data_IF_420561539991
#
_entry.id   IF_420561539991
#
_cell.length_a   1.000
_cell.length_b   1.000
_cell.length_c   1.000
_cell.angle_alpha   90.00
_cell.angle_beta   90.00
_cell.angle_gamma   90.00
#
_symmetry.space_group_name_H-M   'P 1'
#
loop_
_entity.id
_entity.type
_entity.pdbx_description
1 polymer ?
#
# COMPACT_ATOMS: atom_id res chain seq x y z
N UNK A 1 -35.18 -40.46 -10.41
CA UNK A 1 -34.58 -39.05 -9.89
C UNK A 1 -32.76 -39.84 -9.78
N UNK A 2 -31.84 -39.62 -10.65
CA UNK A 2 -30.63 -40.16 -10.67
C UNK A 2 -29.52 -39.36 -9.39
N UNK A 3 -29.14 -40.62 -8.79
CA UNK A 3 -28.23 -39.68 -7.34
C UNK A 3 -27.17 -38.73 -7.99
N UNK A 4 -27.02 -37.82 -7.29
CA UNK A 4 -26.05 -37.17 -7.54
C UNK A 4 -24.94 -37.49 -7.28
N UNK A 5 -23.86 -37.15 -8.12
CA UNK A 5 -22.46 -37.81 -7.47
C UNK A 5 -21.88 -37.12 -6.69
N UNK A 6 -21.37 -37.90 -5.90
CA UNK A 6 -21.00 -37.09 -4.44
C UNK A 6 -19.77 -36.11 -5.29
N UNK A 7 -19.97 -34.74 -4.75
CA UNK A 7 -19.15 -33.54 -4.74
C UNK A 7 -17.76 -33.95 -4.25
N UNK A 8 -17.35 -33.78 -4.57
CA UNK A 8 -15.55 -33.35 -4.23
C UNK A 8 -15.77 -33.10 -3.27
N UNK A 9 -15.04 -33.50 -2.00
CA UNK A 9 -14.71 -32.08 -0.83
C UNK A 9 -13.78 -31.35 -1.25
N UNK A 10 -14.40 -30.06 -0.95
CA UNK A 10 -13.65 -29.16 -1.23
C UNK A 10 -13.00 -28.54 0.01
N UNK A 11 -11.59 -29.15 -0.05
CA UNK A 11 -10.39 -28.51 1.09
C UNK A 11 -10.42 -27.07 1.21
N UNK A 12 -11.16 -26.70 2.14
CA UNK A 12 -10.48 -25.52 2.45
C UNK A 12 -9.43 -25.33 2.82
N UNK A 13 -8.38 -24.65 2.41
CA UNK A 13 -7.51 -24.26 2.78
C UNK A 13 -7.38 -24.00 4.32
N UNK A 14 -6.32 -24.20 5.20
CA UNK A 14 -6.23 -23.82 6.45
C UNK A 14 -5.86 -22.43 6.32
N UNK A 15 -6.33 -21.49 6.68
CA UNK A 15 -5.39 -20.21 6.97
C UNK A 15 -4.49 -20.38 7.86
N UNK A 16 -2.99 -19.96 7.36
CA UNK A 16 -1.80 -20.50 8.22
C UNK A 16 -1.99 -18.96 8.45
N UNK A 17 -2.15 -17.90 7.74
CA UNK A 17 -1.97 -16.25 8.52
C UNK A 17 -1.76 -15.79 9.69
N UNK A 18 -0.31 -15.57 10.12
CA UNK A 18 -0.41 -14.33 11.59
C UNK A 18 -1.22 -13.18 11.46
N UNK A 19 -2.30 -13.85 12.91
CA UNK A 19 -3.79 -12.93 12.92
C UNK A 19 -2.87 -11.36 13.51
N UNK A 20 -2.95 -10.10 12.81
CA UNK A 20 -2.83 -8.86 13.53
C UNK A 20 -3.47 -8.75 15.21
N UNK A 21 -3.02 -8.37 15.94
CA UNK A 21 -3.89 -8.01 17.11
C UNK A 21 -4.46 -6.85 16.79
N UNK A 22 -5.93 -6.60 17.18
CA UNK A 22 -6.78 -5.94 17.11
C UNK A 22 -6.88 -4.48 17.72
N UNK A 23 -6.02 -4.21 18.53
CA UNK A 23 -5.83 -2.97 19.15
C UNK A 23 -5.14 -2.42 18.33
N UNK A 24 -3.90 -3.11 17.33
CA UNK A 24 -3.02 -2.48 16.48
C UNK A 24 -4.01 -1.73 15.37
N UNK A 25 -4.87 -1.95 15.29
CA UNK A 25 -5.92 -1.53 14.07
C UNK A 25 -6.76 -0.74 14.66
N UNK A 26 -7.56 -0.77 15.94
CA UNK A 26 -8.12 -0.07 16.50
C UNK A 26 -7.72 1.78 17.01
N UNK A 27 -6.10 1.33 17.13
CA UNK A 27 -5.77 2.65 17.19
C UNK A 27 -5.10 3.04 15.61
N UNK A 28 -4.38 2.22 15.03
CA UNK A 28 -3.46 2.80 13.60
C UNK A 28 -5.25 3.59 12.95
N UNK A 29 -6.07 2.81 12.52
CA UNK A 29 -7.13 3.23 11.23
C UNK A 29 -7.86 4.56 11.94
N UNK A 30 -7.93 5.23 13.36
CA UNK A 30 -8.55 6.09 13.74
C UNK A 30 -7.40 7.17 13.67
N UNK A 31 -6.11 6.79 13.70
CA UNK A 31 -4.93 7.52 13.63
C UNK A 31 -4.92 8.17 12.04
N UNK A 32 -4.74 7.46 11.27
CA UNK A 32 -4.64 7.66 9.88
C UNK A 32 -5.41 8.44 9.16
N UNK A 33 -6.58 7.70 9.83
CA UNK A 33 -8.05 8.84 8.79
C UNK A 33 -8.23 9.96 9.57
N UNK A 34 -7.99 10.25 10.95
CA UNK A 34 -7.53 11.58 11.70
C UNK A 34 -6.82 12.31 10.53
N UNK A 35 -5.37 11.61 10.46
CA UNK A 35 -4.61 12.84 9.77
C UNK A 35 -4.72 12.95 8.35
N UNK A 36 -5.77 12.33 7.34
CA UNK A 36 -6.07 12.37 6.43
C UNK A 36 -7.24 13.24 6.08
N UNK A 37 -8.54 13.06 7.23
CA UNK A 37 -9.46 14.44 7.51
C UNK A 37 -9.01 15.92 7.61
N UNK A 38 -7.74 15.90 8.71
CA UNK A 38 -6.83 17.32 8.52
C UNK A 38 -6.63 17.71 7.52
N UNK A 39 -5.62 16.48 6.61
CA UNK A 39 -5.40 17.34 5.37
C UNK A 39 -6.34 17.25 4.23
N UNK A 40 -7.39 16.87 3.93
CA UNK A 40 -9.27 16.81 3.41
C UNK A 40 -9.11 18.79 3.61
N UNK A 41 -9.76 18.58 4.96
CA UNK A 41 -10.74 19.66 5.64
C UNK A 41 -10.19 20.71 6.12
N UNK A 42 -8.89 21.07 6.21
CA UNK A 42 -7.73 22.00 5.91
C UNK A 42 -8.15 23.16 5.17
N UNK A 43 -8.42 24.53 5.55
CA UNK A 43 -8.53 25.85 5.18
C UNK A 43 -7.04 26.35 5.24
N UNK A 44 -6.53 26.01 5.94
CA UNK A 44 -4.96 26.99 6.42
C UNK A 44 -4.43 26.53 5.26
N UNK A 45 -3.66 27.83 5.00
CA UNK A 45 -2.55 27.75 4.15
C UNK A 45 -1.02 28.39 4.60
N UNK A 46 -0.09 27.69 4.09
CA UNK A 46 1.11 28.53 4.42
C UNK A 46 2.46 27.12 4.12
N UNK A 47 3.69 28.02 4.52
CA UNK A 47 5.23 27.21 4.44
C UNK A 47 4.89 26.01 5.40
N UNK A 48 4.78 26.33 6.85
CA UNK A 48 4.63 25.33 8.00
C UNK A 48 3.83 24.11 7.42
N UNK A 49 2.49 24.28 6.85
CA UNK A 49 1.80 23.19 6.07
C UNK A 49 1.70 22.57 5.59
N UNK A 50 2.79 22.90 4.42
CA UNK A 50 3.59 22.77 3.37
C UNK A 50 4.63 21.82 3.75
N UNK A 51 5.33 21.69 4.79
CA UNK A 51 6.45 21.14 5.49
C UNK A 51 6.43 20.32 6.06
N UNK A 52 5.39 20.44 6.56
CA UNK A 52 4.48 18.84 7.67
C UNK A 52 3.74 17.98 6.61
N UNK A 53 3.18 18.69 5.55
CA UNK A 53 2.61 17.69 4.54
C UNK A 53 4.08 16.78 3.94
N UNK A 54 4.77 17.34 3.31
CA UNK A 54 6.08 16.73 3.05
C UNK A 54 6.63 15.22 4.05
N UNK A 55 6.86 16.19 5.03
CA UNK A 55 6.93 14.80 6.46
C UNK A 55 5.76 13.98 6.54
N UNK A 56 5.06 14.05 6.79
CA UNK A 56 3.83 12.78 6.50
C UNK A 56 3.97 12.06 5.20
N UNK A 57 4.34 12.89 4.30
CA UNK A 57 4.27 11.99 2.49
C UNK A 57 5.72 11.08 2.97
N UNK A 58 6.82 11.63 3.37
CA UNK A 58 7.59 10.81 3.78
C UNK A 58 7.81 10.14 4.26
N UNK A 59 7.19 9.76 5.38
CA UNK A 59 6.74 8.47 6.39
C UNK A 59 6.52 7.53 5.76
N UNK A 60 4.93 8.36 5.35
CA UNK A 60 4.09 7.36 4.16
C UNK A 60 4.69 6.69 3.28
N UNK A 61 5.71 6.77 2.62
CA UNK A 61 6.17 6.92 1.13
C UNK A 61 7.42 5.49 1.84
N UNK A 62 8.17 6.17 3.02
CA UNK A 62 9.17 4.99 3.35
C UNK A 62 8.43 3.92 4.15
N UNK A 63 7.46 4.00 4.61
CA UNK A 63 6.67 2.92 5.69
C UNK A 63 6.00 2.08 4.55
N UNK A 64 5.55 2.50 3.24
CA UNK A 64 5.04 1.86 2.48
C UNK A 64 6.28 0.62 1.17
N UNK A 65 6.91 1.97 1.13
CA UNK A 65 8.58 0.89 0.39
C UNK A 65 8.81 0.04 1.06
N UNK A 66 8.85 -0.16 2.42
CA UNK A 66 9.11 -0.88 3.22
C UNK A 66 8.17 -1.97 3.90
N UNK A 67 7.02 -1.98 3.81
CA UNK A 67 6.16 -3.14 3.00
C UNK A 67 6.09 -4.00 2.11
N UNK A 68 6.56 -3.12 0.70
CA UNK A 68 6.60 -3.76 -0.56
C UNK A 68 8.20 -4.31 -0.66
N UNK A 69 8.53 -3.77 -0.18
CA UNK A 69 10.21 -4.88 0.23
C UNK A 69 9.89 -6.53 0.49
N UNK A 70 9.30 -6.25 1.66
CA UNK A 70 9.08 -7.05 2.46
C UNK A 70 8.37 -7.97 1.72
N UNK A 71 7.26 -7.48 0.98
CA UNK A 71 6.39 -8.23 0.67
C UNK A 71 7.39 -9.27 -0.90
N UNK A 72 7.84 -8.36 -1.27
CA UNK A 72 9.10 -8.70 -2.53
C UNK A 72 10.41 -10.02 -2.23
N UNK A 73 10.56 -9.30 -0.83
CA UNK A 73 11.44 -10.78 -0.22
C UNK A 73 10.62 -12.01 0.44
N UNK A 74 9.35 -11.64 0.64
CA UNK A 74 8.84 -12.99 1.66
C UNK A 74 8.34 -13.52 0.14
N UNK A 75 7.86 -13.18 -0.90
CA UNK A 75 7.88 -14.11 -2.36
C UNK A 75 9.15 -13.83 -2.93
N UNK A 76 10.05 -14.10 -2.50
CA UNK A 76 11.23 -14.51 -3.09
C UNK A 76 11.17 -15.91 -4.07
N UNK A 77 11.72 -16.20 -5.07
CA UNK A 77 11.24 -17.09 -5.97
C UNK A 77 10.00 -17.72 -6.60
N UNK A 78 8.71 -16.78 -6.31
CA UNK A 78 8.16 -16.57 -7.07
C UNK A 78 7.33 -15.59 -7.59
N UNK A 79 6.45 -15.48 -8.65
CA UNK A 79 6.36 -14.00 -9.25
C UNK A 79 4.76 -13.67 -8.71
N UNK A 80 5.02 -13.11 -8.34
CA UNK A 80 3.98 -11.78 -7.92
C UNK A 80 3.15 -11.23 -8.85
N UNK A 81 1.43 -11.77 -8.57
CA UNK A 81 0.68 -11.40 -10.21
C UNK A 81 0.88 -9.66 -9.68
N UNK A 82 0.44 -9.16 -10.77
CA UNK A 82 0.12 -7.49 -10.83
C UNK A 82 -1.41 -6.78 -10.34
N UNK A 83 -2.27 -8.07 -10.75
CA UNK A 83 -3.99 -7.68 -10.50
C UNK A 83 -4.33 -8.67 -8.98
N UNK A 84 -3.65 -8.94 -9.01
CA UNK A 84 -4.10 -10.39 -7.75
C UNK A 84 -3.26 -10.31 -6.66
N UNK A 85 -4.02 -10.84 -5.11
CA UNK A 85 -2.88 -10.88 -4.10
C UNK A 85 -1.34 -11.80 -3.93
N UNK A 86 -0.75 -11.51 -3.42
CA UNK A 86 1.13 -12.35 -3.33
C UNK A 86 0.16 -13.56 -3.32
N UNK A 87 1.12 -14.28 -3.85
CA UNK A 87 0.77 -15.77 -3.36
C UNK A 87 1.24 -16.20 -2.08
N UNK A 88 2.45 -15.60 -1.65
CA UNK A 88 3.12 -16.18 0.00
C UNK A 88 2.51 -14.08 0.94
N UNK A 89 1.21 -14.71 1.34
CA UNK A 89 1.20 -13.64 2.61
C UNK A 89 0.83 -14.23 3.54
N UNK A 90 1.99 -13.93 4.65
CA UNK A 90 2.29 -14.68 5.69
C UNK A 90 0.97 -14.00 6.64
N UNK A 91 0.65 -12.70 6.92
CA UNK A 91 -0.44 -11.95 7.68
C UNK A 91 -1.80 -11.50 6.88
N UNK A 92 -2.26 -11.11 7.84
CA UNK A 92 -3.46 -11.41 7.61
C UNK A 92 -3.58 -9.50 7.27
N UNK A 93 -2.91 -8.45 8.03
CA UNK A 93 -2.78 -7.43 7.12
C UNK A 93 -1.73 -6.92 7.18
N UNK A 94 -0.91 -6.14 6.80
CA UNK A 94 0.47 -5.47 6.28
C UNK A 94 0.27 -4.12 7.13
N UNK A 95 0.13 -3.64 8.53
CA UNK A 95 0.30 -2.52 9.44
C UNK A 95 1.18 -1.29 8.54
N UNK A 96 2.34 -1.88 8.04
CA UNK A 96 3.34 -0.53 7.48
C UNK A 96 2.69 -0.49 5.90
N UNK A 97 2.19 -1.40 4.91
CA UNK A 97 0.58 -1.04 4.23
C UNK A 97 -0.44 0.08 4.47
N UNK A 98 -1.14 -0.54 5.32
CA UNK A 98 -2.10 0.03 5.96
C UNK A 98 -1.93 1.69 6.81
N UNK A 99 -0.95 1.34 7.30
CA UNK A 99 -0.46 3.02 7.36
C UNK A 99 -0.02 4.11 6.39
N UNK A 100 1.13 3.63 6.08
CA UNK A 100 2.11 4.13 4.66
C UNK A 100 1.00 4.33 3.38
N UNK A 101 0.32 3.96 3.08
CA UNK A 101 -0.83 4.65 1.32
C UNK A 101 -1.48 5.72 2.44
N UNK A 102 -2.45 6.22 3.19
CA UNK A 102 -3.00 6.85 3.94
C UNK A 102 -2.13 7.97 4.48
N UNK A 103 -1.14 7.73 5.01
CA UNK A 103 -0.31 8.93 5.52
C UNK A 103 0.70 9.52 4.03
N UNK A 104 0.86 8.69 2.78
CA UNK A 104 1.59 9.17 2.07
C UNK A 104 0.37 9.98 1.15
N UNK A 105 -0.79 9.68 1.23
CA UNK A 105 -1.69 10.03 -0.13
C UNK A 105 -1.60 11.62 1.18
N UNK A 106 -2.67 11.66 2.29
CA UNK A 106 -2.41 12.52 2.99
C UNK A 106 -1.22 13.68 3.24
N UNK A 107 -0.12 13.18 3.50
CA UNK A 107 0.67 14.45 3.21
C UNK A 107 1.10 15.01 1.90
N UNK A 108 0.24 13.95 0.71
CA UNK A 108 0.47 14.84 -0.92
C UNK A 108 -0.80 15.88 -0.89
N UNK A 109 -1.93 15.24 -0.45
CA UNK A 109 -3.05 16.25 -0.34
C UNK A 109 -3.12 17.41 0.67
N UNK A 110 -2.11 17.08 1.84
CA UNK A 110 -1.59 18.71 2.30
C UNK A 110 -0.96 19.49 1.84
N UNK A 111 0.26 18.98 1.77
CA UNK A 111 1.10 19.93 0.14
C UNK A 111 0.56 20.51 -0.33
N UNK A 112 -0.33 20.12 -1.17
CA UNK A 112 -0.94 20.51 -2.48
C UNK A 112 -2.26 21.84 -1.98
N UNK A 113 -2.84 21.42 -0.65
CA UNK A 113 -3.83 22.03 -0.40
C UNK A 113 -2.99 23.37 0.23
N UNK A 114 -1.96 23.19 0.75
CA UNK A 114 -1.50 24.34 1.55
C UNK A 114 0.00 24.97 0.85
N UNK A 115 -0.21 24.83 -0.36
CA UNK A 115 0.71 25.62 -1.49
C UNK A 115 0.14 26.72 -1.96
N UNK A 116 -1.13 26.78 -1.89
CA UNK A 116 -2.20 27.72 -2.58
C UNK A 116 -1.62 27.98 -4.04
N UNK A 117 -1.24 26.60 -4.89
CA UNK A 117 -0.84 26.51 -5.94
C UNK A 117 -2.16 26.85 -7.22
N UNK A 118 -1.68 27.86 -8.36
CA UNK A 118 -2.56 27.70 -8.92
C UNK A 118 -2.83 27.09 -10.02
N UNK A 119 -2.13 25.43 -10.44
CA UNK A 119 -2.57 24.32 -10.54
C UNK A 119 -2.01 23.29 -10.11
N UNK A 120 -3.41 22.77 -9.18
CA UNK A 120 -3.05 21.98 -8.09
C UNK A 120 -3.04 20.41 -8.72
N UNK A 121 -3.85 19.94 -10.01
CA UNK A 121 -3.94 19.45 -10.93
C UNK A 121 -2.46 18.58 -11.43
N UNK A 122 -1.34 19.81 -11.79
CA UNK A 122 -0.10 19.46 -11.96
C UNK A 122 1.02 18.49 -11.09
N UNK A 123 0.83 18.58 -9.78
CA UNK A 123 1.22 18.13 -8.87
C UNK A 123 0.18 17.07 -8.29
N UNK A 124 -0.65 16.50 -8.46
CA UNK A 124 -1.97 15.55 -8.30
C UNK A 124 -1.25 14.57 -9.46
N UNK A 125 -1.11 14.73 -10.84
CA UNK A 125 -0.45 14.27 -12.02
C UNK A 125 0.91 13.82 -11.61
N UNK A 126 1.73 14.54 -11.35
CA UNK A 126 3.24 14.48 -11.16
C UNK A 126 3.27 13.16 -10.09
N UNK A 127 2.08 13.60 -8.58
CA UNK A 127 2.20 12.69 -7.72
C UNK A 127 1.73 10.92 -7.94
N UNK A 128 0.47 11.09 -8.62
CA UNK A 128 -0.20 9.85 -8.94
C UNK A 128 0.87 9.02 -9.98
N UNK A 129 1.34 9.81 -11.09
CA UNK A 129 2.31 9.50 -12.18
C UNK A 129 3.71 8.54 -11.29
N UNK A 130 4.06 9.43 -10.18
CA UNK A 130 5.03 8.39 -9.43
C UNK A 130 5.18 7.58 -8.55
N UNK A 131 3.38 7.87 -7.78
CA UNK A 131 3.26 6.46 -7.13
C UNK A 131 3.18 5.09 -8.07
N UNK A 132 2.47 5.39 -8.82
CA UNK A 132 2.09 4.34 -9.87
C UNK A 132 4.01 3.72 -10.51
N UNK A 133 4.73 4.31 -10.85
CA UNK A 133 6.23 4.14 -10.98
C UNK A 133 6.62 3.53 -9.91
N UNK A 134 6.55 3.72 -8.62
CA UNK A 134 6.89 3.43 -7.34
C UNK A 134 6.41 1.60 -7.16
N UNK A 135 4.94 1.30 -7.61
CA UNK A 135 4.75 0.55 -7.46
C UNK A 135 4.85 -0.42 -8.35
N UNK A 136 4.86 -0.04 -9.57
CA UNK A 136 5.30 -0.79 -10.55
C UNK A 136 6.14 -1.82 -11.09
N UNK A 137 7.53 -0.58 -11.07
CA UNK A 137 8.88 -1.17 -11.31
C UNK A 137 9.64 -1.82 -10.09
N UNK A 138 9.14 -1.83 -9.01
CA UNK A 138 9.85 -3.15 -8.36
C UNK A 138 9.30 -4.36 -8.81
N UNK A 139 7.91 -4.21 -8.59
CA UNK A 139 7.25 -5.78 -9.03
C UNK A 139 7.93 -6.29 -10.35
N UNK A 140 8.11 -5.09 -11.39
CA UNK A 140 8.67 -5.92 -12.47
C UNK A 140 10.12 -6.47 -12.41
N UNK A 141 10.82 -5.24 -11.79
CA UNK A 141 12.42 -5.83 -11.94
C UNK A 141 12.08 -7.04 -11.03
N UNK A 142 11.56 -7.15 -9.84
CA UNK A 142 11.15 -8.60 -9.09
C UNK A 142 10.90 -9.95 -10.08
N UNK A 143 9.93 -9.69 -10.99
CA UNK A 143 9.24 -10.59 -11.97
C UNK A 143 10.47 -11.06 -12.74
N UNK A 144 11.19 -10.41 -13.38
CA UNK A 144 12.37 -10.46 -14.11
C UNK A 144 12.88 -11.01 -13.57
N UNK A 145 13.55 -10.88 -12.60
CA UNK A 145 14.97 -11.78 -11.66
C UNK A 145 14.26 -13.00 -11.47
N UNK A 146 12.85 -12.98 -10.67
CA UNK A 146 12.69 -14.86 -10.74
C UNK A 146 12.34 -15.56 -12.49
N UNK A 147 11.67 -14.56 -12.96
CA UNK A 147 11.98 -15.54 -14.46
C UNK A 147 13.33 -15.80 -15.06
N UNK A 148 14.36 -15.07 -14.99
CA UNK A 148 16.07 -15.21 -14.97
C UNK A 148 16.54 -16.70 -14.64
N UNK A 149 15.93 -16.48 -12.90
CA UNK A 149 16.31 -18.15 -12.26
C UNK A 149 15.62 -19.01 -12.68
N UNK A 150 14.62 -18.86 -12.85
CA UNK A 150 13.55 -20.06 -13.53
C UNK A 150 14.41 -21.31 -15.04
N UNK A 151 15.31 -19.95 -15.61
CA UNK A 151 15.70 -20.35 -16.87
C UNK A 151 16.89 -20.42 -17.05
N UNK A 152 17.71 -21.12 -15.85
CA UNK A 152 19.16 -20.87 -15.22
C UNK A 152 19.27 -22.76 -14.79
#
# INVERSE_FOLDING_TARGET
MEPLEPMRPVSVAVDTRTKTPLWKLVVLYPAVTSVFMFAALTTRTGIGLVVLGLVIFAVGASTYAMSERRMLRENSGVRVPYFAGPPVAPRHVDLLAAAGMPLLTSGAVLTVRASDTERPWVFISAFVIAMVLAITVPMVVHNVRVKRTESA
#
